data_IF_511418482019
#
_entry.id   IF_511418482019
#
_cell.length_a   1.000
_cell.length_b   1.000
_cell.length_c   1.000
_cell.angle_alpha   90.00
_cell.angle_beta   90.00
_cell.angle_gamma   90.00
#
_symmetry.space_group_name_H-M   'P 1'
#
loop_
_entity.id
_entity.type
_entity.pdbx_description
1 polymer ?
#
# COMPACT_ATOMS: atom_id res chain seq x y z
N UNK A 1 24.28 19.95 9.24
CA UNK A 1 23.39 18.50 8.40
C UNK A 1 24.56 18.10 7.72
N UNK A 2 25.33 17.15 8.20
CA UNK A 2 26.72 17.28 7.08
C UNK A 2 26.28 15.98 5.98
N UNK A 3 26.86 16.35 5.00
CA UNK A 3 26.92 15.41 3.59
C UNK A 3 26.85 14.13 3.84
N UNK A 4 27.30 13.49 5.46
CA UNK A 4 27.29 11.95 5.27
C UNK A 4 25.87 11.74 5.90
N UNK A 5 24.83 12.44 6.79
CA UNK A 5 23.70 12.28 7.55
C UNK A 5 22.71 12.69 5.85
N UNK A 6 23.50 13.00 4.77
CA UNK A 6 22.47 12.90 3.67
C UNK A 6 22.66 12.10 2.98
N UNK A 7 23.89 11.00 2.69
CA UNK A 7 24.23 10.24 2.03
C UNK A 7 23.61 8.42 2.92
N UNK A 8 23.42 8.63 4.05
CA UNK A 8 22.97 7.83 4.59
C UNK A 8 21.02 7.64 4.68
N UNK A 9 20.52 8.92 4.40
CA UNK A 9 18.74 8.78 4.22
C UNK A 9 19.04 8.19 2.76
N UNK A 10 19.46 7.99 1.79
CA UNK A 10 19.40 7.33 0.58
C UNK A 10 19.14 6.01 0.45
N UNK A 11 17.61 5.72 0.64
CA UNK A 11 17.17 3.86 0.67
C UNK A 11 17.75 3.26 0.27
N UNK A 12 18.36 1.80 0.29
CA UNK A 12 19.06 1.39 -0.34
C UNK A 12 18.33 0.00 -1.38
N UNK A 13 17.92 -0.39 -2.40
CA UNK A 13 17.41 -1.01 -2.90
C UNK A 13 17.14 -2.85 -2.27
N UNK A 14 16.27 -3.32 -1.57
CA UNK A 14 16.13 -4.34 -0.47
C UNK A 14 16.18 -5.35 -2.02
N UNK A 15 16.23 -5.03 -3.20
CA UNK A 15 16.59 -6.56 -4.00
C UNK A 15 17.60 -6.58 -4.89
N UNK A 16 17.93 -7.70 -4.94
CA UNK A 16 19.39 -7.83 -5.59
C UNK A 16 19.32 -7.94 -7.35
N UNK A 17 18.02 -8.25 -8.04
CA UNK A 17 17.52 -8.28 -8.80
C UNK A 17 16.51 -8.23 -8.97
N UNK A 18 15.99 -7.90 -10.43
CA UNK A 18 14.48 -8.07 -10.71
C UNK A 18 13.90 -7.17 -10.30
N UNK A 19 13.99 -5.94 -10.02
CA UNK A 19 13.15 -4.81 -9.01
C UNK A 19 13.94 -4.12 -8.60
N UNK A 20 13.27 -3.29 -8.30
CA UNK A 20 13.34 -2.18 -7.29
C UNK A 20 12.45 -1.83 -6.46
N UNK A 21 13.10 -2.10 -5.06
CA UNK A 21 11.77 -2.01 -3.85
C UNK A 21 13.17 -1.08 -2.64
N UNK A 22 12.34 -0.09 -2.42
CA UNK A 22 13.13 1.16 -1.41
C UNK A 22 12.01 1.32 -0.23
N UNK A 23 12.85 0.87 0.68
CA UNK A 23 11.86 1.22 2.33
C UNK A 23 12.82 2.15 2.75
N UNK A 24 11.94 2.98 3.53
CA UNK A 24 12.17 4.35 3.84
C UNK A 24 12.44 4.80 5.18
N UNK A 25 11.70 3.32 6.61
CA UNK A 25 11.66 3.34 7.74
C UNK A 25 10.25 4.52 7.89
N UNK A 26 9.91 4.74 8.68
CA UNK A 26 8.85 5.39 9.68
C UNK A 26 9.52 6.96 9.32
N UNK A 27 8.56 7.81 8.17
CA UNK A 27 8.94 9.20 7.66
C UNK A 27 8.17 9.87 8.23
N UNK A 28 6.79 9.59 9.10
CA UNK A 28 6.15 10.16 9.52
C UNK A 28 5.98 10.33 11.35
N UNK A 29 6.31 11.26 11.71
CA UNK A 29 6.09 11.40 13.42
C UNK A 29 5.32 10.89 13.48
N UNK A 30 5.49 10.34 14.96
CA UNK A 30 4.29 9.45 15.35
C UNK A 30 3.18 9.96 16.28
N UNK A 31 3.18 10.91 16.57
CA UNK A 31 1.64 11.77 16.82
C UNK A 31 1.00 12.08 15.51
N UNK A 32 1.50 12.63 14.33
CA UNK A 32 0.75 12.72 13.28
C UNK A 32 0.49 11.12 12.57
N UNK A 33 1.64 9.87 12.42
CA UNK A 33 0.64 8.76 12.18
C UNK A 33 -0.38 7.96 12.71
N UNK A 34 -0.45 8.56 14.57
CA UNK A 34 -1.36 8.12 15.17
C UNK A 34 -2.72 9.21 14.72
N UNK A 35 -2.73 10.23 14.61
CA UNK A 35 -3.63 10.87 13.90
C UNK A 35 -4.37 10.54 12.35
N UNK A 36 -3.53 10.29 11.79
CA UNK A 36 -3.61 9.25 9.92
C UNK A 36 -4.62 8.33 10.38
N UNK A 37 -3.63 7.21 11.45
CA UNK A 37 -4.83 6.03 11.54
C UNK A 37 -5.80 6.42 12.50
N UNK A 38 -5.95 7.00 13.18
CA UNK A 38 -7.41 7.24 13.73
C UNK A 38 -8.22 7.92 12.73
N UNK A 39 -8.07 9.07 11.84
CA UNK A 39 -8.77 9.65 11.14
C UNK A 39 -9.42 8.62 9.89
N UNK A 40 -8.48 8.00 9.65
CA UNK A 40 -8.54 6.46 8.10
C UNK A 40 -9.73 5.70 9.41
N UNK A 41 -9.82 5.71 10.30
CA UNK A 41 -10.14 4.12 10.86
C UNK A 41 -11.58 4.58 10.80
N UNK A 42 -11.97 6.03 11.70
CA UNK A 42 -13.42 6.14 11.47
C UNK A 42 -14.02 7.09 10.47
N UNK A 43 -13.37 7.55 9.38
CA UNK A 43 -13.79 8.26 8.40
C UNK A 43 -13.45 7.83 6.99
N UNK A 44 -13.41 6.43 6.54
CA UNK A 44 -12.94 5.84 5.35
C UNK A 44 -14.37 4.79 5.56
N UNK A 45 -14.58 4.65 3.84
CA UNK A 45 -15.66 3.99 3.32
C UNK A 45 -15.45 2.62 3.28
N UNK A 46 -14.90 1.96 4.70
CA UNK A 46 -14.28 0.54 4.71
C UNK A 46 -15.64 -0.54 3.95
N UNK A 47 -15.36 -1.39 3.19
CA UNK A 47 -16.03 -2.85 2.65
C UNK A 47 -15.71 -4.06 2.99
N UNK A 48 -15.88 -4.56 3.10
CA UNK A 48 -15.29 -6.24 3.09
C UNK A 48 -14.85 -7.09 1.79
N UNK A 49 -13.46 -6.80 1.50
CA UNK A 49 -13.18 -7.36 0.46
C UNK A 49 -13.65 -8.61 -0.12
N UNK A 50 -13.63 -8.80 -1.16
CA UNK A 50 -14.45 -10.25 -2.00
C UNK A 50 -13.20 -10.35 -2.82
N UNK A 51 -12.57 -11.86 -2.88
CA UNK A 51 -12.28 -12.46 -3.40
C UNK A 51 -12.73 -13.75 -3.84
N UNK A 52 -12.28 -13.88 -5.51
CA UNK A 52 -12.66 -15.24 -6.27
C UNK A 52 -11.93 -16.12 -6.09
N UNK A 53 -12.32 -17.29 -5.19
CA UNK A 53 -11.10 -18.20 -5.28
C UNK A 53 -12.39 -19.66 -5.57
N UNK A 54 -11.32 -20.42 -6.61
CA UNK A 54 -12.09 -21.69 -6.98
C UNK A 54 -13.46 -21.68 -7.75
N UNK A 55 -13.45 -20.71 -8.07
CA UNK A 55 -15.24 -20.34 -8.93
C UNK A 55 -16.22 -19.90 -7.73
N UNK A 56 -15.83 -19.51 -6.52
CA UNK A 56 -16.55 -19.15 -5.24
C UNK A 56 -16.36 -17.78 -4.85
N UNK A 57 -17.23 -16.85 -4.70
CA UNK A 57 -17.10 -15.44 -4.06
C UNK A 57 -16.84 -15.56 -2.45
N UNK A 58 -15.28 -15.53 -1.66
CA UNK A 58 -15.35 -15.53 -0.40
C UNK A 58 -15.25 -14.45 -0.20
N UNK A 59 -15.81 -13.74 1.39
CA UNK A 59 -15.87 -12.60 1.60
C UNK A 59 -14.28 -12.71 2.50
N UNK A 60 -13.62 -11.89 2.36
CA UNK A 60 -13.24 -12.11 3.65
C UNK A 60 -12.67 -11.29 4.66
N UNK A 61 -12.54 -11.15 5.66
CA UNK A 61 -11.97 -10.55 6.73
C UNK A 61 -11.64 -9.26 6.66
N UNK A 62 -10.98 -9.01 6.21
CA UNK A 62 -9.70 -7.78 5.70
C UNK A 62 -11.09 -6.79 5.00
N UNK A 63 -10.56 -5.37 4.84
CA UNK A 63 -12.03 -4.43 4.97
C UNK A 63 -10.63 -3.79 4.09
N UNK A 64 -11.47 -3.08 2.67
CA UNK A 64 -10.80 -2.37 1.67
C UNK A 64 -11.39 -1.40 1.55
N UNK A 65 -11.02 0.04 1.00
CA UNK A 65 -11.57 1.16 0.49
C UNK A 65 -10.63 1.86 -1.04
N UNK A 66 -11.63 2.04 -1.55
CA UNK A 66 -10.49 2.71 -3.24
C UNK A 66 -10.55 4.23 -3.15
N UNK A 67 -9.76 5.08 -3.41
CA UNK A 67 -10.27 6.40 -3.66
C UNK A 67 -9.05 6.77 -4.73
N UNK A 68 -9.13 7.78 -5.63
CA UNK A 68 -8.81 8.25 -7.08
C UNK A 68 -8.71 9.76 -7.43
N UNK A 69 -8.22 10.19 -8.19
CA UNK A 69 -8.14 11.56 -8.99
C UNK A 69 -9.73 11.51 -9.64
N UNK A 70 -9.54 10.24 -10.41
CA UNK A 70 -10.73 10.08 -11.02
C UNK A 70 -12.01 9.28 -10.55
N UNK A 71 -13.02 9.05 -10.83
CA UNK A 71 -14.34 8.39 -10.84
C UNK A 71 -13.79 6.77 -11.58
N UNK A 72 -12.32 6.24 -11.21
CA UNK A 72 -11.67 4.96 -12.03
C UNK A 72 -13.05 3.94 -12.00
N UNK A 73 -13.39 2.96 -12.73
CA UNK A 73 -14.20 1.95 -12.44
C UNK A 73 -13.32 0.50 -12.66
N UNK A 74 -13.66 -0.36 -11.96
CA UNK A 74 -12.79 -1.75 -12.30
C UNK A 74 -14.12 -2.72 -11.76
N UNK A 75 -14.32 -3.47 -12.92
CA UNK A 75 -15.40 -4.63 -13.02
C UNK A 75 -14.53 -6.05 -12.54
N UNK A 76 -15.09 -6.65 -11.69
CA UNK A 76 -14.22 -7.82 -11.64
C UNK A 76 -15.18 -8.87 -10.85
N UNK A 77 -14.99 -9.93 -11.88
CA UNK A 77 -16.42 -11.09 -11.45
C UNK A 77 -18.39 -10.33 -11.18
N UNK A 78 -18.40 -9.22 -12.91
CA UNK A 78 -19.43 -9.06 -12.05
C UNK A 78 -20.20 -7.59 -11.43
N UNK A 79 -18.51 -7.76 -10.46
CA UNK A 79 -19.18 -6.52 -9.62
C UNK A 79 -18.32 -5.47 -10.10
N UNK A 80 -18.64 -3.99 -10.45
CA UNK A 80 -18.11 -2.94 -10.44
C UNK A 80 -17.61 -2.23 -9.03
N UNK A 81 -16.43 -1.48 -9.20
CA UNK A 81 -15.97 -0.86 -7.90
C UNK A 81 -15.64 0.31 -8.40
N UNK A 82 -16.11 1.14 -7.88
CA UNK A 82 -16.03 2.89 -8.50
C UNK A 82 -14.71 3.72 -7.50
N UNK A 83 -13.83 4.06 -7.96
CA UNK A 83 -13.03 5.10 -6.63
C UNK A 83 -14.12 6.00 -6.15
N UNK A 84 -14.02 5.91 -4.73
CA UNK A 84 -13.98 7.58 -4.48
C UNK A 84 -13.02 8.62 -4.61
N UNK A 85 -14.02 9.91 -4.62
CA UNK A 85 -12.93 11.21 -4.55
C UNK A 85 -12.14 11.01 -3.11
N UNK A 86 -10.95 11.32 -3.41
CA UNK A 86 -9.40 11.46 -1.69
C UNK A 86 -10.49 12.59 -1.00
N UNK A 87 -9.89 12.01 0.17
CA UNK A 87 -10.48 12.54 1.60
C UNK A 87 -9.67 13.65 2.00
N UNK A 88 -9.78 14.97 2.48
CA UNK A 88 -7.95 15.29 2.96
C UNK A 88 -6.73 14.62 2.92
N UNK A 89 -7.23 13.68 4.20
CA UNK A 89 -6.32 13.03 4.95
C UNK A 89 -5.20 12.35 3.93
N UNK A 90 -6.12 11.63 3.05
CA UNK A 90 -5.64 10.44 2.19
C UNK A 90 -4.73 11.61 1.05
N UNK A 91 -5.12 12.95 0.51
CA UNK A 91 -4.30 13.40 -0.32
C UNK A 91 -2.80 14.30 0.53
N UNK A 92 -2.88 14.34 1.85
CA UNK A 92 -1.65 14.83 2.86
C UNK A 92 -1.04 13.60 2.76
N UNK A 93 -1.65 12.12 3.54
CA UNK A 93 -0.56 11.13 2.59
C UNK A 93 -0.04 10.42 1.16
N UNK A 94 -1.15 11.07 0.48
CA UNK A 94 -0.62 11.03 -0.92
C UNK A 94 0.21 11.96 -1.41
N UNK A 95 0.62 13.29 -0.66
CA UNK A 95 1.95 14.40 -0.82
C UNK A 95 3.17 14.12 -0.10
N UNK A 96 2.72 13.09 0.85
CA UNK A 96 3.86 12.61 1.90
C UNK A 96 5.08 11.21 1.00
N UNK A 97 4.31 10.61 0.10
CA UNK A 97 4.32 9.79 -0.17
C UNK A 97 5.06 9.88 -1.74
N UNK A 98 4.60 10.61 -2.36
CA UNK A 98 5.13 11.61 -3.60
C UNK A 98 6.42 12.15 -3.02
N UNK A 99 6.63 13.30 -1.84
CA UNK A 99 7.95 13.45 -1.57
C UNK A 99 8.98 12.55 -1.53
N UNK A 100 8.68 11.83 -1.08
CA UNK A 100 9.56 10.69 -0.80
C UNK A 100 10.16 9.83 -1.28
N UNK A 101 9.04 9.40 -2.54
CA UNK A 101 9.33 8.20 -3.43
C UNK A 101 9.79 9.35 -4.76
N UNK A 102 9.45 10.84 -5.18
CA UNK A 102 9.34 11.53 -6.28
C UNK A 102 8.68 11.08 -7.41
N UNK A 103 8.09 9.96 -7.11
CA UNK A 103 6.53 9.72 -7.82
C UNK A 103 5.42 9.90 -7.82
N UNK A 104 4.50 9.84 -9.12
CA UNK A 104 3.30 10.51 -9.16
C UNK A 104 1.98 9.50 -8.88
N UNK A 105 0.95 9.88 -8.08
CA UNK A 105 0.32 8.75 -7.39
C UNK A 105 -1.15 9.13 -8.27
N UNK A 106 -2.46 8.17 -8.42
CA UNK A 106 -3.47 8.72 -9.07
C UNK A 106 -4.71 8.23 -8.29
N UNK A 107 -4.26 7.17 -7.90
CA UNK A 107 -5.38 6.27 -6.66
C UNK A 107 -4.70 5.71 -5.20
N UNK A 108 -5.49 4.87 -4.49
CA UNK A 108 -5.03 4.66 -3.55
C UNK A 108 -6.16 3.58 -3.11
N UNK A 109 -5.80 2.23 -2.77
CA UNK A 109 -6.09 1.09 -2.44
C UNK A 109 -5.84 0.93 -0.91
N UNK A 110 -6.54 1.26 0.07
CA UNK A 110 -6.36 1.11 1.55
C UNK A 110 -7.39 -0.57 1.59
N UNK A 111 -5.94 -1.08 2.70
CA UNK A 111 -6.31 -2.49 2.93
C UNK A 111 -6.47 -2.25 4.85
N UNK A 112 -7.35 -2.29 5.55
CA UNK A 112 -7.63 -2.53 7.20
C UNK A 112 -7.37 -4.03 7.21
N UNK A 113 -6.61 -4.77 8.21
CA UNK A 113 -6.53 -5.80 8.85
C UNK A 113 -6.69 -5.73 10.40
N UNK A 114 -7.59 -6.34 10.80
CA UNK A 114 -7.68 -5.94 12.25
C UNK A 114 -7.10 -6.96 13.16
N UNK A 115 -6.29 -8.13 12.68
CA UNK A 115 -5.51 -8.69 13.91
C UNK A 115 -4.32 -9.69 12.76
N UNK A 116 -3.48 -9.92 13.60
CA UNK A 116 -2.17 -10.61 13.00
C UNK A 116 -2.60 -11.87 12.03
N UNK A 117 -4.00 -12.69 12.32
CA UNK A 117 -4.39 -13.59 11.46
C UNK A 117 -4.71 -13.38 9.76
N UNK A 118 -4.95 -12.26 9.51
CA UNK A 118 -5.25 -11.50 8.50
C UNK A 118 -4.23 -11.09 7.80
N UNK A 119 -4.04 -12.04 6.48
CA UNK A 119 -3.21 -11.76 5.63
C UNK A 119 -3.92 -11.57 4.27
N UNK A 120 -2.53 -11.00 3.17
CA UNK A 120 -3.43 -11.25 1.65
C UNK A 120 -1.76 -12.28 1.06
N UNK A 121 -2.46 -12.96 0.32
CA UNK A 121 -1.96 -14.13 -0.23
C UNK A 121 -0.60 -13.53 -1.31
N UNK A 122 -0.05 -14.15 -1.41
CA UNK A 122 1.38 -14.33 -2.61
C UNK A 122 0.57 -13.49 -4.00
N UNK A 123 0.84 -12.47 -4.22
CA UNK A 123 0.21 -11.94 -5.31
C UNK A 123 1.01 -10.77 -6.51
N UNK A 124 1.19 -10.45 -7.23
CA UNK A 124 1.72 -9.20 -8.30
C UNK A 124 0.45 -8.48 -8.64
N UNK A 125 0.64 -7.15 -8.62
CA UNK A 125 -0.32 -6.09 -9.34
C UNK A 125 0.50 -6.26 -10.39
N UNK A 126 -0.57 -6.76 -11.34
CA UNK A 126 -0.29 -6.85 -12.89
C UNK A 126 -1.51 -6.99 -13.51
N UNK A 127 -2.50 -5.70 -12.98
CA UNK A 127 -3.70 -5.38 -13.63
C UNK A 127 -3.29 -4.47 -14.93
N UNK A 128 -4.04 -4.80 -15.84
CA UNK A 128 -3.94 -4.07 -17.17
C UNK A 128 -4.04 -2.36 -17.03
N UNK A 129 -4.98 -2.36 -16.16
CA UNK A 129 -5.18 -0.72 -15.76
C UNK A 129 -4.19 0.27 -15.06
N UNK A 130 -3.11 -0.77 -14.31
CA UNK A 130 -1.84 0.16 -14.02
C UNK A 130 -1.08 0.34 -14.82
N UNK A 131 -0.11 0.96 -14.85
CA UNK A 131 0.80 1.64 -15.94
C UNK A 131 1.65 0.59 -14.98
N UNK A 132 2.53 -0.10 -16.84
CA UNK A 132 3.74 -0.49 -16.54
C UNK A 132 4.46 -0.51 -16.33
N UNK A 133 5.28 -0.59 -15.55
CA UNK A 133 6.38 -0.70 -14.32
C UNK A 133 6.37 0.70 -13.55
N UNK A 134 4.94 1.19 -13.26
CA UNK A 134 4.67 2.27 -12.36
C UNK A 134 5.14 1.86 -11.01
N UNK A 135 5.52 3.03 -10.50
CA UNK A 135 5.76 2.99 -9.08
C UNK A 135 4.51 2.93 -8.15
N UNK A 136 4.57 2.01 -7.23
CA UNK A 136 3.63 0.97 -5.83
C UNK A 136 4.39 1.94 -4.44
N UNK A 137 3.79 2.83 -4.00
CA UNK A 137 3.97 3.55 -2.84
C UNK A 137 2.86 3.22 -1.47
N UNK A 138 3.85 2.51 -0.62
CA UNK A 138 3.09 1.78 0.26
C UNK A 138 2.96 2.41 1.68
N UNK A 139 1.97 2.64 2.73
CA UNK A 139 2.07 3.87 3.46
C UNK A 139 1.50 2.22 4.99
N UNK A 140 2.44 2.34 6.21
CA UNK A 140 1.61 1.09 6.94
C UNK A 140 1.31 1.88 8.03
N UNK A 141 0.39 1.82 8.64
CA UNK A 141 -0.07 2.14 10.19
C UNK A 141 -0.62 1.82 11.08
N UNK A 142 -0.24 1.64 12.23
CA UNK A 142 -0.75 1.07 13.13
C UNK A 142 -0.04 -0.08 13.77
N UNK A 143 -0.43 -1.18 13.99
CA UNK A 143 0.46 -2.73 14.38
C UNK A 143 1.56 -2.89 13.24
N UNK A 144 3.14 -3.15 13.64
CA UNK A 144 3.86 -3.49 12.68
C UNK A 144 3.61 -4.98 11.81
N UNK A 145 3.58 -5.03 10.80
CA UNK A 145 3.52 -6.01 9.99
C UNK A 145 4.23 -6.94 9.02
N UNK A 146 5.00 -7.99 9.50
CA UNK A 146 5.58 -8.50 8.31
C UNK A 146 4.63 -8.59 7.01
N UNK A 147 5.81 -7.39 6.10
CA UNK A 147 5.83 -7.84 4.51
C UNK A 147 6.43 -8.53 3.83
N UNK A 148 6.77 -9.54 2.92
CA UNK A 148 7.13 -10.63 2.04
C UNK A 148 7.20 -9.99 0.68
N UNK A 149 8.28 -9.94 0.20
CA UNK A 149 8.78 -10.50 -1.27
C UNK A 149 9.32 -11.59 -2.19
N UNK A 150 8.77 -11.87 -2.87
CA UNK A 150 9.23 -13.35 -3.51
C UNK A 150 9.65 -13.49 -4.82
N UNK A 151 10.88 -13.61 -5.45
CA UNK A 151 11.50 -13.77 -6.36
C UNK A 151 10.65 -15.00 -7.44
N UNK A 152 10.01 -14.83 -8.78
CA UNK A 152 9.01 -15.61 -8.83
C UNK A 152 9.99 -16.97 -9.78
N UNK A 153 11.16 -16.58 -10.49
CA UNK A 153 11.93 -17.48 -11.07
C UNK A 153 13.02 -18.10 -10.03
N UNK A 154 13.56 -17.16 -9.12
CA UNK A 154 14.47 -17.99 -7.95
C UNK A 154 13.73 -18.57 -7.12
N UNK A 155 12.70 -18.05 -6.28
CA UNK A 155 12.03 -18.26 -5.19
C UNK A 155 12.61 -17.88 -4.04
N UNK A 156 13.76 -16.96 -3.83
CA UNK A 156 14.27 -16.07 -2.88
C UNK A 156 13.08 -15.60 -2.48
N UNK A 157 12.91 -14.90 -0.84
CA UNK A 157 11.91 -14.19 -0.23
C UNK A 157 12.85 -13.45 0.88
N UNK A 158 12.78 -12.10 0.75
CA UNK A 158 13.31 -10.81 0.92
C UNK A 158 11.88 -10.60 2.33
N UNK A 159 12.21 -10.18 3.52
CA UNK A 159 11.29 -9.93 4.57
C UNK A 159 11.32 -8.79 5.12
N UNK A 160 11.14 -8.07 5.15
CA UNK A 160 10.75 -6.43 5.99
C UNK A 160 9.40 -6.20 6.77
N UNK A 161 9.77 -6.00 7.71
CA UNK A 161 8.78 -5.00 9.07
C UNK A 161 8.52 -4.23 8.88
N UNK A 162 7.24 -3.81 8.14
CA UNK A 162 6.75 -2.34 7.94
C UNK A 162 6.48 -1.57 9.50
N UNK A 163 6.80 -0.97 9.95
CA UNK A 163 6.59 0.15 11.00
C UNK A 163 5.41 1.52 10.89
N UNK A 164 4.77 1.45 11.79
CA UNK A 164 4.03 2.62 12.18
C UNK A 164 4.40 4.13 11.47
N UNK A 165 3.72 4.66 10.45
CA UNK A 165 4.53 5.87 9.68
C UNK A 165 5.41 5.33 8.52
#
# INVERSE_FOLDING_TARGET
>A
MDLFDYINKIPQNLLSRDGIVFYYGPIIPRDRANYYFDTLMCGIAWEPDRAFIFGKTIITKRKVAWYADKAFSYTYSKTTKKALPWTKTLLELKAIAECESGEIYNSCLLNLYHDGSQGMAWHSDGEKDLQQNGAIGSISLGAERKFALKNRKTKEVITKVLEHG
#
